data_IF_782987627873
#
_entry.id   IF_782987627873
#
_cell.length_a   1.000
_cell.length_b   1.000
_cell.length_c   1.000
_cell.angle_alpha   90.00
_cell.angle_beta   90.00
_cell.angle_gamma   90.00
#
_symmetry.space_group_name_H-M   'P 1'
#
loop_
_entity.id
_entity.type
_entity.pdbx_description
1 polymer ?
#
# COMPACT_ATOMS: atom_id res chain seq x y z
N UNK A 1 71.67 -44.43 -64.22
CA UNK A 1 70.31 -44.60 -64.42
C UNK A 1 69.10 -44.48 -63.50
N UNK A 2 68.58 -43.45 -63.48
CA UNK A 2 67.96 -42.78 -62.67
C UNK A 2 66.77 -42.77 -61.70
N UNK A 3 66.81 -42.55 -60.60
CA UNK A 3 65.64 -43.25 -60.17
C UNK A 3 64.73 -42.15 -59.77
N UNK A 4 63.31 -42.29 -60.46
CA UNK A 4 62.52 -40.89 -59.99
C UNK A 4 61.51 -40.87 -58.39
N UNK A 5 61.75 -39.92 -57.98
CA UNK A 5 61.15 -39.86 -56.22
C UNK A 5 59.35 -39.46 -57.07
N UNK A 6 58.64 -39.67 -56.38
CA UNK A 6 57.09 -39.47 -56.23
C UNK A 6 57.00 -38.54 -54.91
N UNK A 7 56.76 -37.51 -54.59
CA UNK A 7 56.52 -36.29 -53.53
C UNK A 7 55.09 -36.64 -53.69
N UNK A 8 54.03 -37.55 -52.64
CA UNK A 8 53.41 -37.55 -52.44
C UNK A 8 52.54 -36.00 -51.44
N UNK A 9 51.52 -35.40 -51.72
CA UNK A 9 51.10 -34.27 -51.72
C UNK A 9 49.76 -34.31 -50.25
N UNK A 10 49.97 -34.54 -49.24
CA UNK A 10 48.99 -34.21 -47.99
C UNK A 10 48.47 -33.62 -47.64
N UNK A 11 46.90 -33.38 -48.27
CA UNK A 11 45.92 -31.96 -48.01
C UNK A 11 45.46 -32.30 -46.78
N UNK A 12 45.26 -31.57 -45.88
CA UNK A 12 45.20 -31.54 -44.75
C UNK A 12 43.70 -30.68 -44.76
N UNK A 13 42.79 -31.50 -44.90
CA UNK A 13 41.31 -30.63 -44.58
C UNK A 13 40.92 -30.24 -43.08
N UNK A 14 41.16 -29.14 -42.71
CA UNK A 14 40.63 -28.62 -41.68
C UNK A 14 39.06 -28.51 -41.54
N UNK A 15 38.27 -29.07 -40.81
CA UNK A 15 37.17 -29.61 -40.25
C UNK A 15 37.10 -28.58 -39.12
N UNK A 16 36.08 -26.79 -39.49
CA UNK A 16 35.66 -26.26 -39.26
C UNK A 16 34.54 -26.54 -38.53
N UNK A 17 34.46 -27.42 -37.09
CA UNK A 17 33.32 -27.38 -35.87
C UNK A 17 32.64 -25.88 -36.28
N UNK A 18 31.60 -26.01 -36.57
CA UNK A 18 30.86 -24.63 -35.71
C UNK A 18 29.96 -25.11 -34.67
N UNK A 19 30.07 -24.74 -33.82
CA UNK A 19 29.52 -25.59 -32.49
C UNK A 19 28.24 -24.09 -32.51
N UNK A 20 27.29 -24.41 -32.31
CA UNK A 20 25.86 -23.36 -32.74
C UNK A 20 25.74 -24.09 -31.22
N UNK A 21 25.90 -22.76 -30.15
CA UNK A 21 25.54 -22.92 -28.75
C UNK A 21 23.99 -22.55 -28.93
N UNK A 22 23.04 -23.68 -28.86
CA UNK A 22 21.88 -22.84 -28.65
C UNK A 22 21.56 -22.62 -26.83
N UNK A 23 21.49 -21.17 -27.54
CA UNK A 23 21.17 -20.67 -26.12
C UNK A 23 19.32 -20.63 -25.39
N UNK A 24 19.43 -22.43 -24.70
CA UNK A 24 18.08 -22.36 -24.63
C UNK A 24 17.53 -21.43 -23.95
N UNK A 25 16.16 -20.81 -23.79
CA UNK A 25 15.37 -20.03 -23.02
C UNK A 25 15.66 -21.19 -22.25
N UNK A 26 16.07 -20.36 -20.68
CA UNK A 26 15.76 -20.98 -19.78
C UNK A 26 14.27 -20.53 -19.21
N UNK A 27 13.53 -22.14 -19.18
CA UNK A 27 12.12 -22.06 -19.04
C UNK A 27 11.75 -21.06 -17.51
N UNK A 28 10.94 -19.83 -17.39
CA UNK A 28 10.30 -19.38 -16.74
C UNK A 28 10.63 -20.68 -15.08
N UNK A 29 11.14 -20.57 -14.21
CA UNK A 29 11.10 -21.19 -12.56
C UNK A 29 9.52 -20.61 -12.48
N UNK A 30 9.21 -22.15 -11.93
CA UNK A 30 7.12 -22.03 -10.97
C UNK A 30 7.82 -22.08 -9.83
N UNK A 31 7.38 -21.43 -9.12
CA UNK A 31 7.82 -21.47 -7.60
C UNK A 31 5.69 -21.75 -6.52
N UNK A 32 6.30 -22.62 -5.88
CA UNK A 32 5.23 -22.77 -5.03
C UNK A 32 5.12 -21.86 -3.62
N UNK A 33 3.86 -21.11 -3.51
CA UNK A 33 3.71 -19.93 -2.91
C UNK A 33 2.18 -20.35 -2.00
N UNK A 34 2.61 -19.93 -0.72
CA UNK A 34 0.70 -19.68 -0.03
C UNK A 34 1.06 -17.91 -0.20
N UNK A 35 -0.45 -17.71 -0.27
CA UNK A 35 -0.88 -16.88 -0.39
C UNK A 35 -1.71 -16.09 0.82
N UNK A 36 -2.19 -15.11 1.15
CA UNK A 36 -3.08 -14.16 2.41
C UNK A 36 -4.26 -14.85 2.58
N UNK A 37 -4.65 -15.56 1.54
CA UNK A 37 -5.82 -16.42 1.74
C UNK A 37 -5.54 -17.95 2.18
N UNK A 38 -4.51 -18.44 2.60
CA UNK A 38 -4.02 -19.29 2.87
C UNK A 38 -4.10 -20.68 1.86
N UNK A 39 -4.05 -19.97 0.65
CA UNK A 39 -3.86 -20.96 -0.63
C UNK A 39 -2.52 -21.44 -1.16
N UNK A 40 -2.42 -22.35 -1.66
CA UNK A 40 -1.23 -22.66 -1.80
C UNK A 40 -1.28 -22.34 -3.47
N UNK A 41 -0.61 -21.94 -4.07
CA UNK A 41 -0.38 -21.57 -5.37
C UNK A 41 1.12 -21.30 -6.24
N UNK A 42 0.88 -22.05 -7.57
CA UNK A 42 1.75 -22.29 -8.09
C UNK A 42 2.15 -20.79 -9.57
N UNK A 43 3.12 -19.82 -9.33
CA UNK A 43 3.24 -18.79 -9.74
C UNK A 43 4.66 -19.15 -10.76
N UNK A 44 5.25 -18.40 -11.62
CA UNK A 44 5.91 -17.97 -12.61
C UNK A 44 6.95 -16.89 -11.16
N UNK A 45 7.79 -17.16 -10.85
CA UNK A 45 9.05 -16.01 -10.18
C UNK A 45 9.75 -15.30 -11.64
N UNK A 46 9.74 -14.20 -11.24
CA UNK A 46 10.05 -12.60 -12.04
C UNK A 46 8.87 -12.76 -13.26
N UNK A 47 7.83 -12.90 -13.12
CA UNK A 47 7.00 -12.73 -14.13
C UNK A 47 7.29 -11.15 -14.95
N UNK A 48 6.97 -11.43 -15.78
CA UNK A 48 6.76 -10.27 -16.96
C UNK A 48 5.96 -9.00 -17.06
N UNK A 49 4.79 -10.39 -16.95
CA UNK A 49 3.28 -9.33 -16.91
C UNK A 49 2.26 -9.60 -16.28
N UNK A 50 2.29 -8.08 -15.15
CA UNK A 50 1.10 -8.51 -13.71
C UNK A 50 0.24 -7.34 -13.92
N UNK A 51 -1.03 -7.89 -13.44
CA UNK A 51 -1.78 -6.91 -13.42
C UNK A 51 -2.51 -6.95 -12.22
N UNK A 52 -2.41 -5.99 -11.47
CA UNK A 52 -3.01 -5.05 -10.01
C UNK A 52 -4.50 -4.54 -9.93
N UNK A 53 -5.08 -5.48 -9.11
CA UNK A 53 -6.46 -5.55 -8.76
C UNK A 53 -6.77 -3.86 -8.33
N UNK A 54 -5.89 -3.37 -7.92
CA UNK A 54 -5.76 -2.05 -7.56
C UNK A 54 -4.66 -1.56 -7.73
N UNK A 55 -4.72 -0.21 -8.07
CA UNK A 55 -3.83 0.74 -8.47
C UNK A 55 -2.31 1.13 -7.41
N UNK A 56 -3.20 1.14 -5.99
CA UNK A 56 -2.42 1.20 -4.96
C UNK A 56 -1.77 0.46 -4.61
N UNK A 57 -1.94 -0.86 -4.86
CA UNK A 57 -0.44 -2.24 -4.71
C UNK A 57 0.55 -2.03 -5.46
N UNK A 58 0.52 -0.27 -6.22
CA UNK A 58 1.64 -0.11 -6.82
C UNK A 58 2.59 0.19 -5.60
N UNK A 59 2.10 1.07 -4.62
CA UNK A 59 3.18 0.93 -3.16
C UNK A 59 3.76 0.11 -2.88
N UNK A 60 3.33 -0.87 -2.80
CA UNK A 60 4.76 -1.98 -2.72
C UNK A 60 5.19 -2.41 -3.46
N UNK A 61 4.93 -2.36 -5.09
CA UNK A 61 5.56 -2.98 -6.09
C UNK A 61 6.79 -1.35 -6.24
N UNK A 62 6.89 -0.44 -5.77
CA UNK A 62 7.35 0.80 -5.66
C UNK A 62 9.07 0.75 -4.63
N UNK A 63 8.42 -0.01 -3.92
CA UNK A 63 9.56 -0.86 -3.10
C UNK A 63 10.36 -1.65 -3.71
N UNK A 64 9.93 -2.74 -3.73
CA UNK A 64 10.48 -3.81 -4.57
C UNK A 64 10.85 -3.48 -5.83
N UNK A 65 10.67 -2.68 -6.70
CA UNK A 65 10.67 -2.55 -8.17
C UNK A 65 11.28 -1.12 -8.26
N UNK A 66 12.31 -0.34 -7.01
CA UNK A 66 12.14 0.99 -7.33
C UNK A 66 13.03 1.92 -8.33
N UNK A 67 13.38 0.83 -9.36
CA UNK A 67 13.91 1.22 -10.72
C UNK A 67 12.85 1.83 -11.56
N UNK A 68 12.33 1.05 -11.85
CA UNK A 68 11.10 1.14 -12.60
C UNK A 68 9.59 -0.03 -12.02
N UNK A 69 8.78 0.75 -11.46
CA UNK A 69 7.62 -0.01 -10.25
C UNK A 69 6.69 -0.65 -11.74
N UNK A 70 6.99 -0.01 -12.55
CA UNK A 70 5.77 -0.04 -13.88
C UNK A 70 5.90 -1.31 -15.11
N UNK A 71 7.77 -1.84 -15.13
CA UNK A 71 8.51 -2.30 -15.41
C UNK A 71 7.27 -3.68 -15.92
N UNK A 72 6.70 -4.47 -15.05
CA UNK A 72 6.01 -5.69 -15.26
C UNK A 72 4.55 -5.39 -15.41
N UNK A 73 3.91 -3.98 -14.70
CA UNK A 73 2.50 -4.38 -14.76
C UNK A 73 2.06 -3.71 -16.40
N UNK A 74 0.96 -4.57 -16.54
CA UNK A 74 0.43 -4.69 -17.81
C UNK A 74 -1.10 -3.92 -18.14
N UNK A 75 -1.54 -3.83 -16.62
CA UNK A 75 -2.75 -3.66 -16.41
C UNK A 75 -3.17 -3.51 -14.52
N UNK A 76 -3.92 -2.41 -14.26
CA UNK A 76 -4.18 -2.06 -13.04
C UNK A 76 -5.87 -1.44 -12.64
N UNK A 77 -5.95 -1.48 -11.53
CA UNK A 77 -7.22 -0.46 -11.00
C UNK A 77 -7.14 0.73 -11.05
N UNK A 78 -7.96 1.70 -11.31
CA UNK A 78 -7.85 3.21 -11.36
C UNK A 78 -7.98 3.85 -10.49
N UNK A 79 -8.00 3.33 -8.65
CA UNK A 79 -8.21 3.95 -7.68
C UNK A 79 -6.59 4.81 -6.91
N UNK A 80 -5.82 4.57 -7.83
CA UNK A 80 -4.66 5.20 -7.32
C UNK A 80 -4.69 6.68 -8.28
N UNK A 81 -5.00 6.64 -9.70
CA UNK A 81 -5.26 8.00 -9.91
C UNK A 81 -6.65 8.46 -9.52
N UNK A 82 -7.95 7.71 -9.02
CA UNK A 82 -8.55 8.75 -8.52
C UNK A 82 -8.34 9.05 -7.25
N UNK A 83 -7.67 7.95 -6.53
CA UNK A 83 -7.97 8.72 -4.98
C UNK A 83 -6.89 9.29 -4.12
N UNK A 84 -5.45 8.80 -5.32
CA UNK A 84 -4.54 9.64 -4.84
C UNK A 84 -3.62 10.20 -5.76
N UNK A 85 -4.33 11.06 -6.64
CA UNK A 85 -4.18 12.10 -7.19
C UNK A 85 -2.11 12.70 -7.16
N UNK A 86 -2.05 13.00 -6.29
CA UNK A 86 -0.93 13.71 -5.68
C UNK A 86 0.52 12.78 -6.10
N UNK A 87 0.10 11.21 -5.60
CA UNK A 87 1.19 10.60 -5.85
C UNK A 87 1.15 10.16 -7.56
N UNK A 88 0.26 10.03 -7.64
CA UNK A 88 0.23 9.64 -9.58
C UNK A 88 1.07 10.52 -10.19
N UNK A 89 0.94 11.77 -10.09
CA UNK A 89 1.44 12.91 -10.86
C UNK A 89 3.27 12.62 -10.38
N UNK A 90 3.65 12.10 -9.01
CA UNK A 90 4.85 11.97 -9.04
C UNK A 90 5.24 10.85 -9.63
N UNK A 91 4.64 10.35 -9.99
CA UNK A 91 5.11 8.89 -10.36
C UNK A 91 4.86 8.72 -11.96
N UNK A 92 4.30 9.49 -12.33
CA UNK A 92 4.05 9.89 -14.06
C UNK A 92 5.11 10.83 -14.55
N UNK A 93 5.32 11.83 -13.60
CA UNK A 93 6.33 12.71 -13.95
C UNK A 93 7.85 11.94 -13.93
N UNK A 94 7.89 10.86 -13.35
CA UNK A 94 9.09 9.88 -13.13
C UNK A 94 9.43 9.00 -14.44
N UNK A 95 8.44 8.16 -14.45
CA UNK A 95 7.75 6.94 -15.40
C UNK A 95 6.73 7.26 -16.16
N UNK A 96 7.13 8.26 -17.49
CA UNK A 96 5.90 8.95 -18.00
C UNK A 96 5.28 7.64 -18.84
N UNK A 97 5.88 6.46 -19.15
CA UNK A 97 4.92 5.34 -19.98
C UNK A 97 4.09 4.64 -18.95
N UNK A 98 4.10 4.82 -17.57
CA UNK A 98 2.58 4.89 -16.87
C UNK A 98 1.50 5.12 -17.42
N UNK A 99 0.92 5.97 -17.78
CA UNK A 99 -0.05 6.47 -18.44
C UNK A 99 -0.52 5.29 -19.73
N UNK A 100 0.64 4.53 -19.91
CA UNK A 100 0.17 3.63 -21.29
C UNK A 100 -0.11 2.16 -20.16
N UNK A 101 -0.18 1.75 -19.39
CA UNK A 101 -0.71 1.13 -18.63
C UNK A 101 -1.87 0.86 -18.37
N UNK A 102 -2.78 -0.40 -19.06
CA UNK A 102 -4.15 -0.35 -19.10
C UNK A 102 -4.84 -0.48 -17.94
N UNK A 103 -5.67 0.58 -18.15
CA UNK A 103 -7.06 0.84 -17.14
C UNK A 103 -7.88 -0.17 -16.91
N UNK A 104 -7.85 -1.02 -15.96
CA UNK A 104 -8.94 -2.21 -15.28
C UNK A 104 -10.31 -1.58 -15.17
N UNK A 105 -10.89 -0.53 -14.33
CA UNK A 105 -11.71 0.11 -14.47
C UNK A 105 -11.30 0.08 -12.41
N UNK A 106 -12.66 0.38 -12.13
CA UNK A 106 -12.80 0.22 -10.45
C UNK A 106 -12.59 -1.15 -9.88
N UNK A 107 -11.64 -1.13 -9.30
CA UNK A 107 -11.18 -2.63 -8.65
C UNK A 107 -12.85 -3.05 -7.67
N UNK A 108 -13.36 -1.95 -7.21
CA UNK A 108 -14.63 -2.63 -6.37
C UNK A 108 -15.55 -2.60 -7.71
N UNK A 109 -15.38 -2.85 -8.68
CA UNK A 109 -16.65 -2.98 -9.60
C UNK A 109 -16.74 -4.89 -10.02
N UNK A 110 -18.39 -4.89 -9.87
CA UNK A 110 -18.79 -6.27 -9.56
C UNK A 110 -17.61 -7.30 -11.37
N UNK A 111 -17.87 -6.62 -11.75
CA UNK A 111 -17.06 -7.29 -13.24
C UNK A 111 -15.87 -6.84 -13.65
N UNK A 112 -15.14 -7.86 -13.63
CA UNK A 112 -13.84 -7.91 -13.95
C UNK A 112 -13.82 -8.63 -15.15
N UNK A 113 -13.07 -7.80 -16.22
CA UNK A 113 -13.40 -8.95 -17.46
C UNK A 113 -12.19 -9.43 -17.38
N UNK A 114 -12.54 -10.33 -17.88
CA UNK A 114 -11.85 -11.92 -17.96
C UNK A 114 -10.96 -11.47 -19.74
N UNK A 115 -11.55 -11.15 -20.64
CA UNK A 115 -10.97 -10.71 -21.84
C UNK A 115 -9.69 -9.91 -22.41
N UNK A 116 -10.24 -8.65 -21.17
CA UNK A 116 -8.98 -7.99 -20.95
C UNK A 116 -7.55 -8.55 -20.34
N UNK A 117 -7.48 -9.12 -19.53
CA UNK A 117 -6.95 -9.65 -18.76
C UNK A 117 -5.83 -10.73 -19.20
N UNK A 118 -6.84 -11.81 -20.09
CA UNK A 118 -6.07 -12.64 -20.95
C UNK A 118 -5.85 -11.77 -21.93
N UNK A 119 -5.83 -10.87 -23.22
CA UNK A 119 -5.52 -10.16 -23.86
C UNK A 119 -4.59 -9.35 -23.30
N UNK A 120 -3.78 -8.93 -22.48
CA UNK A 120 -2.77 -8.34 -21.71
C UNK A 120 -1.96 -9.58 -21.70
N UNK A 121 -2.24 -11.03 -21.75
CA UNK A 121 -0.87 -11.72 -21.59
C UNK A 121 -0.23 -11.62 -20.32
N UNK A 122 -1.41 -11.59 -19.25
CA UNK A 122 -1.48 -11.88 -17.83
C UNK A 122 -0.76 -13.51 -17.31
N UNK A 123 0.21 -12.98 -16.54
CA UNK A 123 1.11 -14.33 -16.01
C UNK A 123 0.49 -14.38 -14.53
N UNK A 124 0.69 -13.28 -13.70
CA UNK A 124 -0.11 -13.20 -12.29
C UNK A 124 -1.07 -12.01 -12.59
N UNK A 125 -2.38 -12.43 -11.73
CA UNK A 125 -2.99 -11.27 -10.98
C UNK A 125 -3.00 -11.24 -9.92
N UNK A 126 -2.66 -10.55 -9.19
CA UNK A 126 -2.54 -9.39 -7.73
C UNK A 126 -3.74 -9.01 -6.88
N UNK A 127 -4.88 -9.84 -6.25
CA UNK A 127 -5.92 -9.49 -5.70
C UNK A 127 -5.63 -8.70 -3.97
N UNK A 128 -6.67 -8.10 -3.54
CA UNK A 128 -6.47 -7.48 -2.26
C UNK A 128 -7.09 -8.87 -1.54
N UNK A 129 -6.87 -9.11 -0.39
CA UNK A 129 -7.70 -10.21 0.44
C UNK A 129 -9.50 -9.63 0.74
N UNK A 130 -9.59 -8.54 0.90
CA UNK A 130 -10.96 -8.14 1.08
C UNK A 130 -11.61 -8.64 -0.08
N UNK A 131 -11.35 -8.89 -1.46
CA UNK A 131 -12.19 -8.88 -2.43
C UNK A 131 -11.92 -10.83 -2.30
N UNK A 132 -11.91 -11.74 -1.98
CA UNK A 132 -11.43 -13.23 -1.92
C UNK A 132 -13.10 -13.91 -1.93
N UNK A 133 -14.15 -13.26 -1.25
CA UNK A 133 -15.06 -13.94 -1.17
C UNK A 133 -15.85 -13.51 -1.96
N UNK A 134 -15.81 -12.19 -2.87
CA UNK A 134 -16.79 -11.67 -4.67
C UNK A 134 -15.64 -12.95 -5.45
N UNK A 135 -14.42 -13.14 -5.36
CA UNK A 135 -13.89 -13.58 -6.22
C UNK A 135 -14.52 -15.01 -6.54
N UNK A 136 -14.66 -15.73 -4.98
CA UNK A 136 -15.14 -17.40 -5.10
C UNK A 136 -16.28 -16.80 -5.57
N UNK A 137 -17.20 -16.20 -5.27
CA UNK A 137 -18.74 -15.97 -5.60
C UNK A 137 -18.87 -15.66 -7.23
N UNK A 138 -18.27 -15.15 -7.58
CA UNK A 138 -18.06 -14.49 -8.99
C UNK A 138 -17.79 -15.62 -9.59
N UNK A 139 -16.63 -17.03 -9.42
CA UNK A 139 -16.22 -17.79 -10.17
C UNK A 139 -15.06 -17.30 -10.71
N UNK A 140 -14.73 -16.12 -10.51
CA UNK A 140 -13.69 -15.20 -10.77
C UNK A 140 -12.12 -15.82 -11.08
N UNK A 141 -12.43 -16.91 -9.62
CA UNK A 141 -10.53 -17.57 -9.39
C UNK A 141 -10.21 -19.11 -10.38
N UNK A 142 -11.62 -19.41 -11.08
CA UNK A 142 -11.96 -20.60 -11.62
C UNK A 142 -11.24 -20.09 -12.75
N UNK A 143 -11.81 -18.95 -13.26
CA UNK A 143 -11.84 -18.26 -14.86
C UNK A 143 -10.69 -17.96 -15.31
N UNK A 144 -9.74 -17.72 -14.10
CA UNK A 144 -8.34 -17.08 -14.52
C UNK A 144 -7.38 -18.61 -14.23
N UNK A 145 -7.59 -19.13 -13.19
CA UNK A 145 -7.32 -20.68 -13.12
C UNK A 145 -7.42 -21.48 -14.85
N UNK A 146 -8.33 -20.99 -15.27
CA UNK A 146 -8.48 -22.37 -16.35
C UNK A 146 -8.24 -21.07 -17.98
N UNK A 147 -7.82 -20.00 -17.56
CA UNK A 147 -7.23 -19.13 -18.40
C UNK A 147 -5.52 -19.67 -17.80
N UNK A 148 -4.95 -19.99 -17.39
CA UNK A 148 -3.45 -20.14 -16.76
C UNK A 148 -3.01 -19.25 -16.15
N UNK A 149 -3.90 -18.10 -15.32
CA UNK A 149 -3.10 -16.61 -15.02
C UNK A 149 -3.24 -17.48 -13.29
N UNK A 150 -1.83 -17.20 -12.93
CA UNK A 150 -1.86 -17.65 -11.16
C UNK A 150 -2.17 -16.13 -10.32
N UNK A 151 -3.27 -16.64 -9.52
CA UNK A 151 -3.56 -15.56 -8.69
C UNK A 151 -3.51 -15.38 -7.65
N UNK A 152 -2.89 -14.40 -7.16
CA UNK A 152 -2.43 -14.30 -5.42
C UNK A 152 -3.37 -13.44 -4.73
N UNK A 153 -3.45 -13.68 -3.45
CA UNK A 153 -4.19 -12.35 -2.38
C UNK A 153 -3.13 -12.06 -1.55
N UNK A 154 -3.14 -10.39 -1.27
CA UNK A 154 -2.54 -9.58 -0.49
C UNK A 154 -3.10 -8.61 0.22
N UNK A 155 -2.84 -8.55 1.65
CA UNK A 155 -3.57 -7.66 2.21
C UNK A 155 -2.84 -6.54 2.79
N UNK A 156 -3.12 -5.48 2.47
CA UNK A 156 -2.66 -3.97 3.05
C UNK A 156 -3.55 -3.27 3.92
N UNK A 157 -5.08 -3.67 4.00
CA UNK A 157 -6.04 -2.84 4.53
C UNK A 157 -6.62 -3.32 5.39
N UNK A 158 -7.41 -4.79 5.02
CA UNK A 158 -8.45 -5.58 6.59
C UNK A 158 -7.29 -5.66 7.93
N UNK A 159 -6.49 -6.01 7.17
CA UNK A 159 -5.27 -6.18 8.87
C UNK A 159 -4.03 -6.10 8.96
N UNK A 160 -3.67 -5.05 8.36
CA UNK A 160 -2.10 -4.54 7.82
C UNK A 160 -0.95 -4.74 8.87
N UNK A 161 -1.62 -4.68 10.18
CA UNK A 161 -0.72 -4.90 11.05
C UNK A 161 -0.12 -6.25 11.32
N UNK A 162 -0.79 -7.21 10.82
CA UNK A 162 -1.00 -8.55 11.12
C UNK A 162 -0.35 -9.08 9.16
N UNK A 163 -0.91 -8.49 8.47
CA UNK A 163 -0.72 -8.80 6.72
C UNK A 163 0.53 -8.35 5.90
N UNK A 164 0.75 -6.85 6.49
CA UNK A 164 1.74 -6.33 5.55
C UNK A 164 3.18 -7.00 5.31
N UNK A 165 3.68 -7.74 6.23
CA UNK A 165 4.99 -8.06 6.22
C UNK A 165 4.79 -9.49 5.30
N UNK A 166 4.02 -10.76 5.46
CA UNK A 166 3.92 -11.44 4.89
C UNK A 166 3.62 -10.83 3.29
N UNK A 167 2.48 -10.19 3.03
CA UNK A 167 2.15 -9.46 1.60
C UNK A 167 3.86 -9.38 0.93
N UNK A 168 4.13 -8.26 1.58
CA UNK A 168 5.75 -7.69 1.06
C UNK A 168 6.53 -8.92 0.54
N UNK A 169 6.68 -9.72 1.69
CA UNK A 169 7.41 -10.69 1.10
C UNK A 169 6.94 -12.28 0.51
N UNK A 170 6.08 -12.38 0.25
CA UNK A 170 5.79 -13.13 -0.20
C UNK A 170 5.62 -12.36 -2.00
N UNK A 171 4.99 -11.35 -2.27
CA UNK A 171 5.49 -9.96 -3.44
C UNK A 171 7.05 -10.22 -3.71
N UNK A 172 8.02 -9.94 -2.71
CA UNK A 172 9.31 -10.46 -3.04
C UNK A 172 9.87 -11.37 -3.84
N UNK A 173 9.17 -12.97 -2.98
CA UNK A 173 9.40 -13.60 -3.43
C UNK A 173 9.17 -14.05 -5.14
N UNK A 174 7.71 -13.87 -5.08
CA UNK A 174 7.48 -14.06 -6.45
C UNK A 174 8.10 -13.03 -7.69
N UNK A 175 8.29 -11.39 -7.22
CA UNK A 175 9.03 -10.95 -7.96
C UNK A 175 10.33 -10.86 -8.61
N UNK A 176 11.26 -12.24 -7.45
CA UNK A 176 12.93 -12.09 -7.46
C UNK A 176 13.24 -11.08 -6.12
N UNK A 177 12.44 -10.64 -5.22
CA UNK A 177 13.11 -8.87 -4.96
C UNK A 177 12.93 -9.79 -3.28
N UNK A 178 13.45 -10.76 -2.66
CA UNK A 178 13.51 -11.47 -1.64
C UNK A 178 14.55 -10.23 -1.14
N UNK A 179 15.67 -9.59 -1.07
CA UNK A 179 16.29 -8.28 -0.88
C UNK A 179 15.82 -7.21 -0.30
N UNK A 180 15.44 -6.52 -1.24
CA UNK A 180 14.41 -5.73 -1.24
C UNK A 180 12.65 -5.58 0.20
N UNK A 181 12.61 -6.99 0.09
CA UNK A 181 11.48 -7.10 0.55
C UNK A 181 11.75 -7.50 2.06
N UNK A 182 13.28 -8.12 2.08
CA UNK A 182 13.96 -7.99 3.42
C UNK A 182 14.52 -6.60 3.83
N UNK A 183 15.16 -5.94 3.54
CA UNK A 183 15.38 -4.61 3.59
C UNK A 183 14.28 -4.02 4.42
N UNK A 184 12.83 -3.88 3.56
CA UNK A 184 11.91 -3.40 4.36
C UNK A 184 11.41 -4.18 5.66
N UNK A 185 11.57 -5.38 5.48
CA UNK A 185 11.32 -6.42 7.10
C UNK A 185 11.84 -5.25 8.07
N UNK A 186 13.48 -5.60 7.90
CA UNK A 186 13.90 -5.47 9.04
C UNK A 186 13.55 -3.49 9.39
N UNK A 187 13.17 -2.81 8.42
CA UNK A 187 13.14 -1.68 8.64
C UNK A 187 12.22 -1.49 9.55
N UNK A 188 10.85 -1.77 8.64
CA UNK A 188 9.20 -2.07 9.65
C UNK A 188 9.70 -2.83 10.82
N UNK A 189 10.20 -4.02 11.17
CA UNK A 189 10.18 -4.53 12.59
C UNK A 189 10.79 -3.30 13.64
N UNK A 190 12.06 -2.59 13.04
CA UNK A 190 12.46 -1.68 13.97
C UNK A 190 11.56 -0.91 14.32
N UNK A 191 10.72 -0.19 13.11
CA UNK A 191 10.45 1.05 13.99
C UNK A 191 9.08 0.33 14.71
N UNK A 192 8.72 -0.46 14.55
CA UNK A 192 7.13 -1.09 14.88
C UNK A 192 7.95 -1.17 16.79
N UNK A 193 8.76 -1.91 16.62
CA UNK A 193 9.45 -2.12 17.71
C UNK A 193 10.11 -1.24 18.86
N UNK A 194 10.45 -0.01 18.18
CA UNK A 194 10.55 1.34 18.98
C UNK A 194 9.27 1.78 19.48
N UNK A 195 8.27 1.91 18.52
CA UNK A 195 7.00 2.36 19.09
C UNK A 195 6.33 1.30 20.32
N UNK A 196 6.52 -0.15 20.09
CA UNK A 196 5.90 -0.89 21.20
C UNK A 196 6.65 -0.64 22.83
N UNK A 197 7.74 -0.76 22.18
CA UNK A 197 9.18 -0.63 23.60
C UNK A 197 9.05 0.61 24.66
N UNK A 198 8.00 1.79 23.90
CA UNK A 198 7.94 3.14 24.77
C UNK A 198 6.59 2.78 25.21
N UNK A 199 4.95 2.50 24.67
CA UNK A 199 4.23 2.53 25.01
C UNK A 199 3.54 1.00 25.20
N UNK A 200 3.87 -0.20 25.41
CA UNK A 200 3.37 -1.10 25.38
C UNK A 200 3.30 -1.94 26.77
N UNK A 201 4.00 -0.52 27.65
CA UNK A 201 3.60 -0.84 29.48
C UNK A 201 2.84 -0.09 29.67
N UNK A 202 1.58 0.75 28.93
CA UNK A 202 1.09 1.64 29.47
C UNK A 202 -0.42 0.86 30.13
N UNK A 203 -0.63 1.13 31.29
CA UNK A 203 -2.36 0.56 31.73
C UNK A 203 -2.85 1.35 30.55
N UNK A 204 -4.12 0.35 30.42
CA UNK A 204 -5.32 1.08 29.75
C UNK A 204 -6.01 2.16 30.14
N UNK A 205 -6.42 2.42 31.17
CA UNK A 205 -7.23 3.39 31.94
C UNK A 205 -5.68 4.82 31.65
N UNK A 206 -4.71 4.43 31.25
CA UNK A 206 -3.74 5.78 31.13
C UNK A 206 -3.58 6.00 29.78
N UNK A 207 -3.94 4.98 28.72
CA UNK A 207 -4.44 5.34 27.29
C UNK A 207 -5.68 6.54 26.95
N UNK A 208 -4.98 7.32 26.16
CA UNK A 208 -5.83 8.24 25.86
C UNK A 208 -7.37 7.61 24.86
N UNK A 209 -8.66 8.06 24.63
CA UNK A 209 -9.80 7.74 24.07
C UNK A 209 -9.90 8.36 23.18
N UNK A 210 -9.65 7.51 21.86
CA UNK A 210 -9.45 8.67 20.56
C UNK A 210 -10.32 7.77 19.40
N UNK A 211 -11.63 9.09 19.20
CA UNK A 211 -12.29 9.19 17.83
C UNK A 211 -11.67 9.07 16.86
N UNK A 212 -12.00 7.94 15.49
CA UNK A 212 -11.21 8.48 13.92
C UNK A 212 -12.49 8.81 13.16
N UNK A 213 -12.43 10.00 12.88
CA UNK A 213 -13.25 10.09 11.52
C UNK A 213 -13.07 9.48 10.44
N UNK A 214 -12.97 8.42 9.76
CA UNK A 214 -12.83 7.75 8.39
C UNK A 214 -13.41 9.23 7.24
N UNK A 215 -12.17 9.29 6.23
CA UNK A 215 -12.63 10.18 5.13
C UNK A 215 -13.97 11.75 5.61
N UNK A 216 -13.60 12.01 6.27
CA UNK A 216 -14.11 13.59 7.44
C UNK A 216 -14.20 14.58 6.16
N UNK A 217 -15.46 14.98 5.90
CA UNK A 217 -16.25 15.67 4.48
C UNK A 217 -16.02 15.08 3.24
N UNK A 218 -15.58 14.00 3.21
CA UNK A 218 -16.28 13.09 1.83
C UNK A 218 -17.52 12.30 2.35
N UNK A 219 -17.28 11.46 3.53
CA UNK A 219 -18.16 10.92 4.08
C UNK A 219 -19.68 11.43 4.69
N UNK A 220 -20.58 10.98 5.19
CA UNK A 220 -21.11 11.38 6.42
C UNK A 220 -20.73 11.14 7.40
N UNK A 221 -20.99 12.20 8.72
CA UNK A 221 -20.58 12.13 9.91
C UNK A 221 -20.93 11.24 10.51
N UNK A 222 -20.86 10.28 11.52
CA UNK A 222 -19.15 9.79 11.58
C UNK A 222 -18.60 8.62 11.61
N UNK A 223 -18.75 8.70 10.26
CA UNK A 223 -17.52 7.33 10.10
C UNK A 223 -16.71 7.25 10.75
N UNK A 224 -16.37 5.41 10.97
CA UNK A 224 -15.56 5.25 11.83
C UNK A 224 -14.64 3.82 11.47
N UNK A 225 -13.92 3.73 12.28
CA UNK A 225 -12.76 2.24 12.00
C UNK A 225 -13.33 1.50 13.41
N UNK A 226 -13.93 0.29 13.04
CA UNK A 226 -13.65 -0.85 14.67
C UNK A 226 -12.36 -0.99 14.79
N UNK A 227 -11.85 -2.59 14.74
CA UNK A 227 -10.69 -2.71 15.47
C UNK A 227 -9.88 -3.17 14.48
N UNK A 228 -9.66 -2.55 13.29
CA UNK A 228 -8.81 -3.22 12.23
C UNK A 228 -8.30 -1.17 11.66
N UNK A 229 -7.24 -1.41 10.57
CA UNK A 229 -6.82 -0.24 10.42
C UNK A 229 -6.42 0.89 10.96
N UNK A 230 -7.19 1.62 10.72
CA UNK A 230 -6.67 2.97 11.58
C UNK A 230 -6.79 2.85 13.07
N UNK A 231 -8.41 2.50 13.29
CA UNK A 231 -8.42 1.90 14.71
C UNK A 231 -7.40 1.09 15.45
N UNK A 232 -6.97 -0.13 14.52
CA UNK A 232 -5.63 -0.76 15.24
C UNK A 232 -4.64 -0.13 15.40
N UNK A 233 -4.41 0.86 14.33
CA UNK A 233 -2.90 1.91 14.54
C UNK A 233 -2.78 2.68 16.06
N UNK A 234 -4.08 3.15 16.06
CA UNK A 234 -4.40 3.68 17.54
C UNK A 234 -4.51 3.03 18.39
N UNK A 235 -4.39 1.92 18.89
CA UNK A 235 -4.23 0.74 20.18
C UNK A 235 -2.80 0.46 19.90
N UNK A 236 -2.28 -0.22 18.78
CA UNK A 236 -0.56 -0.28 18.76
C UNK A 236 0.12 1.01 18.98
N UNK A 237 -0.46 2.45 18.42
CA UNK A 237 0.25 3.51 18.85
C UNK A 237 -0.13 3.74 20.68
N UNK A 238 -0.76 3.09 21.48
CA UNK A 238 -1.05 3.42 22.61
C UNK A 238 -2.05 3.96 23.36
N UNK A 239 -3.12 4.47 21.94
CA UNK A 239 -4.51 4.55 22.67
C UNK A 239 -5.26 3.91 22.58
N UNK A 240 -6.80 4.49 22.81
CA UNK A 240 -7.88 3.43 22.88
C UNK A 240 -8.97 3.78 21.41
N UNK A 241 -8.70 3.16 20.87
CA UNK A 241 -10.05 3.77 19.87
C UNK A 241 -11.65 3.40 20.00
N UNK A 242 -12.05 4.24 20.54
CA UNK A 242 -13.81 4.80 20.53
C UNK A 242 -14.20 2.95 19.59
N UNK A 243 -14.08 3.71 18.32
CA UNK A 243 -14.94 2.32 17.40
C UNK A 243 -14.59 0.93 17.69
N UNK A 244 -13.96 0.58 18.86
CA UNK A 244 -13.38 -0.94 18.81
C UNK A 244 -14.18 -1.42 19.97
N UNK A 245 -14.85 -0.32 20.73
CA UNK A 245 -15.97 -0.51 21.87
C UNK A 245 -16.96 -0.89 21.18
N UNK A 246 -17.50 -0.42 20.13
CA UNK A 246 -19.12 -0.12 19.73
C UNK A 246 -19.47 -1.26 18.39
N UNK A 247 -18.29 -1.93 18.07
CA UNK A 247 -18.08 -2.06 16.33
C UNK A 247 -17.24 -3.23 16.40
N UNK A 248 -17.49 -4.43 15.61
CA UNK A 248 -16.61 -5.46 15.23
C UNK A 248 -16.57 -5.63 14.22
N UNK A 249 -16.88 -4.67 13.09
CA UNK A 249 -16.58 -4.56 12.13
C UNK A 249 -15.22 -3.65 11.02
N UNK A 250 -14.70 -3.60 10.04
CA UNK A 250 -13.70 -3.15 9.72
C UNK A 250 -13.67 -1.49 9.32
N UNK A 251 -15.69 -1.03 9.67
CA UNK A 251 -15.81 -0.01 9.64
C UNK A 251 -16.99 0.04 9.95
N UNK A 252 -17.55 0.91 10.43
CA UNK A 252 -18.88 1.93 10.92
C UNK A 252 -19.37 2.86 10.53
N UNK A 253 -20.70 3.15 10.89
CA UNK A 253 -20.93 4.44 11.03
C UNK A 253 -21.63 4.84 12.88
N UNK A 254 -21.06 5.68 13.19
CA UNK A 254 -21.45 6.19 14.62
C UNK A 254 -22.73 7.54 14.42
N UNK A 255 -23.40 7.69 14.97
CA UNK A 255 -24.23 8.59 15.53
C UNK A 255 -23.18 10.02 16.32
N UNK A 256 -23.79 10.64 15.69
CA UNK A 256 -22.56 12.27 15.87
C UNK A 256 -23.03 12.15 17.47
N UNK A 257 -24.31 12.25 17.42
CA UNK A 257 -24.44 12.85 19.20
C UNK A 257 -24.46 11.63 20.00
N UNK A 258 -23.86 10.55 19.76
CA UNK A 258 -23.28 9.54 20.40
C UNK A 258 -21.50 10.07 20.61
N UNK A 259 -20.95 10.54 19.72
CA UNK A 259 -19.25 10.84 19.74
C UNK A 259 -19.15 11.94 20.47
N UNK A 260 -19.99 13.07 20.18
CA UNK A 260 -20.62 14.38 20.98
C UNK A 260 -20.57 14.26 22.68
N UNK A 261 -21.27 13.17 22.90
CA UNK A 261 -21.68 12.56 24.17
C UNK A 261 -20.82 12.11 24.72
N UNK A 262 -19.97 11.21 24.13
CA UNK A 262 -18.79 10.66 24.74
C UNK A 262 -17.78 10.99 24.96
N UNK A 263 -17.45 12.49 24.11
CA UNK A 263 -16.07 13.59 24.29
C UNK A 263 -15.01 12.88 24.40
N UNK A 264 -14.33 12.56 23.44
CA UNK A 264 -12.64 11.69 23.42
C UNK A 264 -12.20 12.27 23.52
N UNK A 265 -10.87 11.85 24.49
CA UNK A 265 -9.56 12.98 24.47
C UNK A 265 -9.14 13.55 23.33
N UNK A 266 -9.35 12.86 21.97
CA UNK A 266 -8.24 13.39 20.41
C UNK A 266 -9.14 13.10 19.69
N UNK A 267 -9.17 13.51 18.96
CA UNK A 267 -10.26 13.14 17.86
C UNK A 267 -9.21 13.64 16.31
N UNK A 268 -8.99 12.26 16.07
CA UNK A 268 -8.23 12.42 14.71
C UNK A 268 -9.40 11.98 13.70
N UNK A 269 -9.18 12.50 12.34
CA UNK A 269 -10.09 12.40 11.33
C UNK A 269 -8.56 12.07 10.33
N UNK A 270 -9.19 11.23 9.12
CA UNK A 270 -8.59 10.57 7.72
C UNK A 270 -9.24 11.96 6.51
N UNK A 271 -8.02 12.47 5.85
CA UNK A 271 -8.28 12.99 4.36
C UNK A 271 -7.12 12.47 3.21
N UNK A 272 -7.86 13.05 2.41
CA UNK A 272 -6.87 13.16 1.27
C UNK A 272 -7.52 13.73 0.03
N UNK A 273 -6.91 14.51 -1.04
CA UNK A 273 -7.39 15.42 -2.10
C UNK A 273 -8.13 14.71 -2.70
N UNK A 274 -9.49 14.35 -2.57
CA UNK A 274 -10.49 13.61 -3.34
C UNK A 274 -11.00 14.48 -4.35
N UNK A 275 -10.89 16.09 -4.27
CA UNK A 275 -11.56 17.34 -5.21
C UNK A 275 -11.95 16.91 -6.64
N UNK A 276 -10.79 16.27 -7.26
CA UNK A 276 -11.24 15.88 -8.63
C UNK A 276 -11.89 14.82 -8.91
N UNK A 277 -12.05 13.95 -7.74
CA UNK A 277 -13.26 12.71 -7.92
C UNK A 277 -14.19 13.05 -7.41
N UNK A 278 -14.30 13.77 -6.16
CA UNK A 278 -15.29 14.48 -5.48
C UNK A 278 -15.43 16.05 -5.23
N UNK A 279 -16.00 16.51 -6.61
CA UNK A 279 -15.66 18.05 -6.40
C UNK A 279 -16.61 18.57 -5.24
N UNK A 280 -17.71 17.89 -4.85
CA UNK A 280 -17.89 18.14 -3.25
C UNK A 280 -17.57 18.27 -2.14
N UNK A 281 -16.13 17.50 -1.75
CA UNK A 281 -15.52 16.83 -0.91
C UNK A 281 -15.19 18.44 -0.12
N UNK A 282 -15.25 18.51 1.17
CA UNK A 282 -14.95 18.91 2.30
C UNK A 282 -13.62 18.50 2.98
N UNK A 283 -13.18 17.34 2.33
CA UNK A 283 -12.00 16.86 3.21
C UNK A 283 -10.88 17.52 3.42
N UNK A 284 -10.33 17.46 4.32
CA UNK A 284 -8.78 17.87 4.30
C UNK A 284 -7.82 17.30 3.42
N UNK A 285 -7.59 18.10 2.45
CA UNK A 285 -6.60 17.59 1.43
C UNK A 285 -5.22 17.26 1.69
N UNK A 286 -4.85 16.00 2.21
CA UNK A 286 -3.61 15.94 2.54
C UNK A 286 -2.74 14.97 1.64
N UNK A 287 -2.04 14.70 1.23
CA UNK A 287 -0.72 13.91 0.64
C UNK A 287 0.16 14.66 -0.35
N UNK A 288 0.89 14.47 -1.12
CA UNK A 288 1.95 15.22 -1.83
C UNK A 288 1.88 16.70 -2.19
N UNK A 289 0.44 16.83 -2.67
CA UNK A 289 0.65 18.50 -3.24
C UNK A 289 0.10 19.09 -2.16
N UNK A 290 -0.43 18.26 -0.96
CA UNK A 290 -0.93 19.37 -0.12
C UNK A 290 0.07 20.57 0.52
N UNK A 291 -0.45 22.18 1.08
CA UNK A 291 -0.04 23.00 1.66
C UNK A 291 -0.49 23.18 3.37
N UNK A 292 0.50 23.42 3.69
CA UNK A 292 -0.05 23.76 5.39
C UNK A 292 -1.15 24.52 5.87
N UNK A 293 -1.29 25.91 4.90
CA UNK A 293 -2.08 27.08 4.96
C UNK A 293 -3.43 26.18 4.58
N UNK A 294 -3.58 25.46 3.45
CA UNK A 294 -4.75 24.57 2.75
C UNK A 294 -5.36 24.01 3.88
N UNK A 295 -4.29 22.47 4.87
CA UNK A 295 -4.73 21.90 5.57
C UNK A 295 -5.38 22.06 7.07
N UNK A 296 -5.00 23.46 7.16
CA UNK A 296 -5.17 24.30 8.31
C UNK A 296 -6.49 25.03 8.13
N UNK A 297 -6.88 25.35 7.29
CA UNK A 297 -8.17 26.24 6.65
C UNK A 297 -9.19 25.23 6.41
N UNK A 298 -9.15 23.94 6.22
CA UNK A 298 -9.56 22.81 6.16
C UNK A 298 -10.40 22.31 7.23
N UNK A 299 -8.84 21.99 8.38
CA UNK A 299 -9.15 21.37 9.59
C UNK A 299 -10.48 22.38 10.24
N UNK A 300 -10.00 23.64 10.67
CA UNK A 300 -10.69 24.30 11.16
C UNK A 300 -12.33 24.61 10.83
N UNK A 301 -12.38 24.40 9.54
CA UNK A 301 -14.11 24.19 8.36
C UNK A 301 -14.75 23.04 9.15
N UNK A 302 -13.90 21.99 9.22
CA UNK A 302 -15.00 20.97 9.64
C UNK A 302 -14.80 20.76 11.54
N UNK A 303 -14.20 21.09 11.92
CA UNK A 303 -14.21 21.59 13.25
C UNK A 303 -15.22 22.42 13.60
N UNK A 304 -15.44 23.59 12.76
CA UNK A 304 -16.99 24.13 13.01
C UNK A 304 -18.29 23.80 13.01
N UNK A 305 -18.41 22.40 12.21
CA UNK A 305 -19.70 21.98 12.37
C UNK A 305 -20.19 21.93 13.61
N UNK A 306 -21.58 21.77 13.68
CA UNK A 306 -22.28 21.70 15.00
C UNK A 306 -22.34 21.16 15.59
N UNK A 307 -21.60 21.32 17.80
CA UNK A 307 -21.71 20.41 18.80
C UNK A 307 -20.00 20.29 18.63
N UNK A 308 -19.45 20.38 17.60
CA UNK A 308 -17.29 20.01 17.91
C UNK A 308 -16.84 20.65 18.48
N UNK A 309 -17.34 22.29 18.42
CA UNK A 309 -16.51 23.16 19.41
C UNK A 309 -16.54 22.93 20.88
N UNK A 310 -17.27 21.95 21.22
CA UNK A 310 -17.75 21.88 22.79
C UNK A 310 -16.92 20.38 23.08
N UNK A 311 -16.42 19.63 22.34
CA UNK A 311 -15.58 18.98 22.24
C UNK A 311 -14.23 18.95 22.75
N UNK A 312 -14.07 18.45 24.16
CA UNK A 312 -12.50 18.47 24.94
C UNK A 312 -11.16 18.49 23.66
N UNK A 313 -11.53 17.52 22.84
CA UNK A 313 -10.54 17.16 22.07
C UNK A 313 -10.01 18.80 20.74
N UNK A 314 -11.15 19.55 20.74
CA UNK A 314 -10.99 20.66 19.55
C UNK A 314 -10.76 22.16 20.78
N UNK A 315 -11.38 21.83 22.22
CA UNK A 315 -11.06 22.95 22.88
C UNK A 315 -9.43 22.92 23.27
N UNK A 316 -8.78 21.54 23.37
CA UNK A 316 -7.34 21.32 23.85
C UNK A 316 -6.60 20.97 22.48
N UNK A 317 -7.30 21.47 21.01
CA UNK A 317 -6.27 21.47 20.37
C UNK A 317 -5.25 20.05 20.37
N UNK A 318 -6.28 18.98 20.53
CA UNK A 318 -6.02 17.74 20.22
C UNK A 318 -6.99 17.52 18.85
N UNK A 319 -7.12 17.97 17.96
CA UNK A 319 -7.25 16.84 16.63
C UNK A 319 -6.31 17.44 15.58
N UNK A 320 -5.74 16.22 15.34
CA UNK A 320 -5.29 15.59 14.18
C UNK A 320 -5.77 15.01 12.73
N UNK A 321 -5.48 15.70 11.58
CA UNK A 321 -5.68 14.91 10.42
C UNK A 321 -4.72 14.48 10.47
N UNK A 322 -4.97 12.98 9.41
CA UNK A 322 -3.83 12.25 8.38
C UNK A 322 -4.65 11.68 7.21
N UNK A 323 -3.16 11.54 6.60
CA UNK A 323 -3.48 10.80 5.23
C UNK A 323 -4.26 9.83 5.20
N UNK A 324 -5.15 9.67 4.43
CA UNK A 324 -6.15 8.39 4.37
C UNK A 324 -5.75 7.31 3.49
N UNK A 325 -4.50 7.51 2.84
CA UNK A 325 -4.34 6.40 1.98
C UNK A 325 -3.09 5.73 2.86
N UNK A 326 -2.47 6.01 4.15
CA UNK A 326 -2.08 4.81 5.05
C UNK A 326 -2.62 4.07 5.11
N UNK A 327 -4.15 3.92 5.40
CA UNK A 327 -5.08 2.73 5.32
C UNK A 327 -4.54 1.30 4.43
N UNK A 328 -3.69 1.84 3.04
CA UNK A 328 -3.50 0.61 1.59
C UNK A 328 -1.99 0.85 1.92
N UNK A 329 -1.18 1.66 2.68
CA UNK A 329 0.05 1.44 2.13
C UNK A 329 0.74 0.48 2.97
N UNK A 330 1.82 -0.05 3.16
CA UNK A 330 2.66 -1.20 3.61
C UNK A 330 3.57 -0.32 4.50
N UNK A 331 3.64 1.07 4.45
CA UNK A 331 4.38 1.46 5.59
C UNK A 331 3.51 2.54 6.30
N UNK A 332 2.38 2.19 6.73
CA UNK A 332 1.44 2.65 7.31
C UNK A 332 1.90 2.79 9.10
N UNK A 333 3.29 1.89 9.59
CA UNK A 333 3.82 2.55 10.80
C UNK A 333 4.51 3.90 10.99
N UNK A 334 4.10 4.54 9.83
CA UNK A 334 4.96 6.09 9.88
C UNK A 334 3.77 6.67 10.38
N UNK A 335 2.00 6.25 10.16
CA UNK A 335 1.13 7.05 10.63
C UNK A 335 0.76 7.02 12.74
N UNK A 336 1.34 5.42 12.85
CA UNK A 336 1.89 4.88 14.07
C UNK A 336 2.46 5.66 14.94
N UNK A 337 3.77 5.94 14.36
CA UNK A 337 4.72 6.82 14.80
C UNK A 337 4.49 8.04 15.25
N UNK A 338 3.70 8.76 14.34
CA UNK A 338 2.79 10.05 14.14
C UNK A 338 2.21 10.28 15.43
N UNK A 339 1.13 8.97 15.92
CA UNK A 339 0.00 8.88 16.35
C UNK A 339 0.35 8.80 18.03
N UNK A 340 1.61 7.87 18.36
CA UNK A 340 2.31 7.77 19.24
C UNK A 340 3.22 8.91 20.18
N UNK A 341 3.84 9.59 18.87
CA UNK A 341 3.99 11.21 19.20
C UNK A 341 3.11 11.88 19.60
N UNK A 342 1.79 11.79 19.04
CA UNK A 342 0.80 12.82 19.30
C UNK A 342 0.03 12.31 20.93
N UNK A 343 0.49 11.38 20.97
CA UNK A 343 -0.73 10.90 22.77
C UNK A 343 0.72 10.87 23.36
N UNK A 344 2.16 10.69 23.83
CA UNK A 344 2.85 10.49 24.88
C UNK A 344 4.52 11.31 23.93
N UNK A 345 4.32 12.99 23.85
CA UNK A 345 5.40 14.06 23.29
C UNK A 345 6.48 13.96 23.83
N UNK A 346 6.36 13.43 25.65
CA UNK A 346 7.90 13.52 26.36
C UNK A 346 8.24 11.95 26.08
N UNK A 347 7.32 10.52 25.12
CA UNK A 347 8.06 9.61 25.59
C UNK A 347 9.03 9.50 24.03
N UNK A 348 8.11 10.28 23.10
CA UNK A 348 8.71 10.25 21.81
C UNK A 348 9.59 11.58 21.36
N UNK A 349 10.20 12.31 22.13
CA UNK A 349 11.01 13.83 22.10
C UNK A 349 11.90 13.49 21.38
N UNK A 350 12.77 12.28 21.32
CA UNK A 350 13.84 12.16 19.97
C UNK A 350 13.73 11.33 18.76
N UNK A 351 12.74 11.43 18.80
CA UNK A 351 11.65 10.86 17.30
C UNK A 351 10.86 11.94 16.35
N UNK A 352 11.58 12.01 15.27
CA UNK A 352 10.55 12.98 14.63
C UNK A 352 10.14 11.96 13.48
N UNK A 353 8.64 12.19 13.28
CA UNK A 353 7.90 11.12 12.62
C UNK A 353 8.74 11.37 11.21
N UNK A 354 8.09 13.13 10.50
CA UNK A 354 8.36 13.36 9.40
C UNK A 354 9.82 13.34 8.44
N UNK A 355 10.93 13.19 9.55
CA UNK A 355 12.35 12.94 9.47
C UNK A 355 12.25 11.19 9.09
N UNK A 356 11.78 10.74 9.56
CA UNK A 356 11.67 9.07 9.67
C UNK A 356 11.21 8.64 8.38
N UNK A 357 9.63 9.68 7.81
CA UNK A 357 9.00 9.65 6.81
C UNK A 357 9.97 9.96 5.83
N UNK A 358 10.52 10.80 5.70
CA UNK A 358 12.01 11.59 4.30
C UNK A 358 12.46 10.56 4.42
N UNK A 359 13.72 9.99 5.39
CA UNK A 359 14.00 8.64 5.10
C UNK A 359 14.03 7.49 4.63
N UNK A 360 12.44 7.32 4.78
CA UNK A 360 11.72 6.50 4.66
C UNK A 360 11.78 6.06 2.36
N UNK A 361 11.12 8.13 2.21
CA UNK A 361 11.21 8.29 0.81
C UNK A 361 12.70 7.88 0.02
N UNK A 362 13.57 8.48 0.57
CA UNK A 362 15.13 8.16 0.79
C UNK A 362 15.37 6.74 -0.21
N UNK A 363 15.09 5.73 0.89
CA UNK A 363 15.50 4.74 1.11
C UNK A 363 14.89 3.62 -0.07
N UNK A 364 13.21 3.70 0.12
CA UNK A 364 12.48 2.74 -0.40
C UNK A 364 11.86 3.12 -1.69
N UNK A 365 11.16 4.79 -1.75
CA UNK A 365 10.48 4.91 -2.89
C UNK A 365 11.15 5.33 -3.63
N UNK A 366 10.53 5.50 -5.34
CA UNK A 366 11.50 6.03 -6.27
C UNK A 366 10.86 7.75 -6.28
N UNK A 367 9.52 7.90 -5.64
CA UNK A 367 9.64 9.24 -5.89
C UNK A 367 9.70 10.30 -4.47
N UNK A 368 10.47 11.48 -4.12
CA UNK A 368 10.41 12.12 -3.35
C UNK A 368 9.18 12.61 -2.08
N UNK A 369 9.68 12.76 -1.20
CA UNK A 369 8.86 13.04 -0.13
C UNK A 369 8.43 14.79 -0.36
N UNK A 370 7.74 15.02 -0.12
CA UNK A 370 6.95 16.68 -0.78
C UNK A 370 5.00 16.43 -0.06
N UNK A 371 4.72 17.95 0.57
CA UNK A 371 3.53 18.07 0.63
C UNK A 371 3.27 18.00 2.32
N UNK A 372 1.98 16.99 2.99
CA UNK A 372 1.80 17.29 4.23
C UNK A 372 0.75 16.39 4.38
N UNK A 373 1.14 15.19 5.45
CA UNK A 373 1.19 13.72 5.59
C UNK A 373 -0.43 14.03 6.91
N UNK A 374 0.20 14.35 7.97
CA UNK A 374 -0.42 14.64 9.37
C UNK A 374 -0.41 16.34 9.67
N UNK A 375 -1.30 16.09 10.07
CA UNK A 375 -1.52 18.00 10.39
C UNK A 375 -2.43 18.17 12.18
N UNK A 376 -1.94 18.80 12.58
CA UNK A 376 -2.58 19.04 13.94
C UNK A 376 -3.58 20.61 13.96
N UNK A 377 -4.56 20.88 14.11
CA UNK A 377 -5.27 21.73 14.22
C UNK A 377 -4.62 22.78 15.41
N UNK A 378 -4.45 24.39 14.69
CA UNK A 378 -3.48 25.24 15.59
C UNK A 378 -4.67 26.25 16.05
#
# INVERSE_FOLDING_TARGET
>A
MPATRWLARLSSAVLIGATILFAGAAAAETIEVTDLAGRVVNVTRDPRKIVLSEGRQLYTLAMLDREDPFKRVVGWGNDLIENDPGAWQKYLAKFPKAKDVANMGNPYAADVSMEKIAALGTEVYILDLSNYFKAQETGLLAKLEKAGIATVFVDFRQDPTQNVLPSVQLLGRILGREKEANAFADYYIRQTRSIYARVGAIPDKQKPMVFVERAAGLLPCCATFGPFNFGRYVEEAGGRNWGSQFFTAFQAQAAQEKVLADNPDIYFLTGANWYGSNPGSTAVALGYDATPEQVQKQLVALMNRPGFQQLKAVQGRKVVAFYHQFYDMPYYFIAELAMAKEFYPDRFKDVDPEAVFKEFHEKFLPISYSGVFWARLQ
#
